data_IF_692335089261
#
_entry.id   IF_692335089261
#
_cell.length_a   1.000
_cell.length_b   1.000
_cell.length_c   1.000
_cell.angle_alpha   90.00
_cell.angle_beta   90.00
_cell.angle_gamma   90.00
#
_symmetry.space_group_name_H-M   'P 1'
#
loop_
_entity.id
_entity.type
_entity.pdbx_description
1 polymer ?
#
# COMPACT_ATOMS: atom_id res chain seq x y z
N UNK A 1 15.25 -8.64 -9.37
CA UNK A 1 15.18 -10.23 -9.25
C UNK A 1 14.24 -10.38 -10.94
N UNK A 2 14.84 -11.37 -11.24
CA UNK A 2 14.85 -11.74 -12.39
C UNK A 2 13.55 -12.39 -13.00
N UNK A 3 13.04 -13.44 -11.60
CA UNK A 3 11.96 -14.33 -11.91
C UNK A 3 10.60 -13.65 -11.70
N UNK A 4 10.86 -12.98 -11.74
CA UNK A 4 8.99 -12.02 -10.95
C UNK A 4 8.44 -11.11 -11.93
N UNK A 5 7.01 -11.30 -12.33
CA UNK A 5 6.52 -9.93 -13.29
C UNK A 5 7.68 -8.63 -13.14
N UNK A 6 7.95 -8.18 -14.59
CA UNK A 6 8.18 -7.04 -14.56
C UNK A 6 7.58 -6.19 -14.97
N UNK A 7 8.08 -4.94 -14.63
CA UNK A 7 6.94 -4.10 -14.65
C UNK A 7 6.31 -3.40 -16.10
N UNK A 8 7.26 -4.17 -17.54
CA UNK A 8 6.71 -3.63 -18.26
C UNK A 8 5.53 -4.23 -19.18
N UNK A 9 5.30 -5.51 -18.17
CA UNK A 9 4.69 -6.90 -18.50
C UNK A 9 3.02 -6.15 -17.64
N UNK A 10 3.31 -5.92 -16.77
CA UNK A 10 2.43 -5.88 -15.00
C UNK A 10 1.75 -4.44 -15.85
N UNK A 11 2.33 -3.28 -16.09
CA UNK A 11 1.55 -2.14 -16.05
C UNK A 11 1.64 -1.47 -17.58
N UNK A 12 0.89 -1.74 -18.37
CA UNK A 12 0.26 -2.11 -19.54
C UNK A 12 0.02 -0.15 -19.92
N UNK A 13 -0.85 0.48 -18.98
CA UNK A 13 -1.17 1.98 -19.19
C UNK A 13 -1.40 2.76 -17.68
N UNK A 14 -0.52 3.74 -17.80
CA UNK A 14 -0.67 4.42 -16.78
C UNK A 14 -0.71 5.81 -17.01
N UNK A 15 -1.92 6.51 -16.28
CA UNK A 15 -2.51 8.36 -16.51
C UNK A 15 -2.59 8.47 -15.09
N UNK A 16 -2.07 9.79 -14.28
CA UNK A 16 -2.54 10.74 -13.15
C UNK A 16 -2.77 11.88 -13.71
N UNK A 17 -3.91 11.66 -13.63
CA UNK A 17 -4.84 13.28 -13.83
C UNK A 17 -4.87 13.46 -15.93
N UNK A 18 -3.87 14.51 -16.17
CA UNK A 18 -3.67 14.46 -17.47
C UNK A 18 -1.88 14.03 -17.97
N UNK A 19 -1.21 13.77 -16.58
CA UNK A 19 -0.02 13.80 -17.25
C UNK A 19 -0.01 11.82 -17.29
N UNK A 20 0.56 11.68 -18.67
CA UNK A 20 0.91 10.28 -18.82
C UNK A 20 2.45 9.85 -18.20
N UNK A 21 1.52 8.59 -16.97
CA UNK A 21 3.08 7.40 -16.98
C UNK A 21 3.30 6.17 -17.01
N UNK A 22 4.43 5.85 -17.13
CA UNK A 22 5.30 4.59 -17.29
C UNK A 22 5.94 3.32 -15.79
N UNK A 23 5.74 2.50 -16.56
CA UNK A 23 6.62 1.28 -15.59
C UNK A 23 7.94 2.41 -14.90
N UNK A 24 8.13 3.13 -15.70
CA UNK A 24 9.75 3.88 -15.14
C UNK A 24 9.34 4.76 -14.19
N UNK A 25 8.38 5.61 -14.03
CA UNK A 25 7.94 6.58 -12.98
C UNK A 25 7.60 4.99 -11.26
N UNK A 26 7.17 3.91 -11.85
CA UNK A 26 7.59 3.01 -10.15
C UNK A 26 8.42 2.76 -9.70
N UNK A 27 8.84 2.65 -8.65
CA UNK A 27 9.86 2.47 -7.85
C UNK A 27 9.72 1.13 -7.79
N UNK A 28 10.53 -0.46 -7.70
CA UNK A 28 10.23 -1.44 -8.12
C UNK A 28 10.81 -2.05 -6.50
N UNK A 29 10.21 -2.42 -5.42
CA UNK A 29 10.67 -3.09 -4.16
C UNK A 29 10.56 -4.92 -4.56
N UNK A 30 11.32 -5.51 -3.82
CA UNK A 30 11.27 -6.63 -3.98
C UNK A 30 10.47 -7.50 -2.57
N UNK A 31 9.42 -7.84 -2.75
CA UNK A 31 8.59 -8.60 -1.40
C UNK A 31 8.72 -10.19 -1.28
N UNK A 32 9.17 -10.32 -0.54
CA UNK A 32 9.38 -11.70 -0.51
C UNK A 32 8.11 -13.03 -0.48
N UNK A 33 7.15 -12.36 -0.05
CA UNK A 33 6.01 -13.44 -0.82
C UNK A 33 5.07 -13.33 -1.45
N UNK A 34 5.74 -12.05 -2.32
CA UNK A 34 4.59 -11.51 -3.27
C UNK A 34 5.33 -11.11 -4.90
N UNK A 35 7.03 -11.07 -4.89
CA UNK A 35 7.52 -10.45 -5.83
C UNK A 35 7.86 -9.45 -6.01
N UNK A 36 8.32 -8.70 -6.95
CA UNK A 36 8.31 -7.33 -7.44
C UNK A 36 6.84 -6.67 -6.97
N UNK A 37 7.22 -5.61 -6.46
CA UNK A 37 6.00 -4.90 -6.16
C UNK A 37 6.70 -3.36 -6.87
N UNK A 38 5.48 -2.50 -7.20
CA UNK A 38 5.38 -1.18 -8.21
C UNK A 38 4.93 -0.30 -6.93
N UNK A 39 5.65 1.03 -6.78
CA UNK A 39 5.44 1.74 -5.80
C UNK A 39 4.99 3.28 -6.78
N UNK A 40 3.97 3.77 -7.19
CA UNK A 40 4.01 5.15 -7.52
C UNK A 40 3.99 6.28 -6.69
N UNK A 41 4.54 6.94 -6.74
CA UNK A 41 4.90 8.51 -5.94
C UNK A 41 5.29 8.39 -4.26
N UNK A 42 6.52 7.51 -4.46
CA UNK A 42 7.04 7.10 -2.99
C UNK A 42 7.64 8.22 -2.35
N UNK A 43 8.10 9.15 -3.12
CA UNK A 43 8.53 10.63 -2.82
C UNK A 43 10.10 10.44 -2.35
N UNK A 44 11.11 9.35 -2.64
CA UNK A 44 11.99 9.01 -2.23
C UNK A 44 13.51 9.54 -3.47
N UNK A 45 13.07 9.44 -4.41
CA UNK A 45 13.79 9.73 -5.72
C UNK A 45 13.45 11.58 -6.56
N UNK A 46 11.89 10.93 -6.77
CA UNK A 46 11.46 12.44 -7.17
C UNK A 46 10.45 13.19 -5.96
N UNK A 47 10.00 14.71 -5.94
CA UNK A 47 9.04 15.13 -5.66
C UNK A 47 8.05 14.16 -5.71
N UNK A 48 7.08 14.46 -4.58
CA UNK A 48 5.44 13.69 -4.39
C UNK A 48 4.83 15.01 -5.40
N UNK A 49 4.26 14.28 -6.32
CA UNK A 49 2.94 14.65 -7.03
C UNK A 49 1.75 14.37 -6.43
N UNK A 50 1.38 16.13 -6.46
CA UNK A 50 -0.15 16.75 -5.81
C UNK A 50 -1.36 16.57 -6.91
N UNK A 51 -2.61 15.74 -6.24
CA UNK A 51 -3.66 15.93 -6.71
C UNK A 51 -4.54 17.41 -6.09
N UNK A 52 -4.93 18.14 -6.49
CA UNK A 52 -5.82 19.08 -6.26
C UNK A 52 -6.99 19.38 -6.37
N UNK A 53 -7.61 18.18 -7.07
CA UNK A 53 -8.97 18.29 -7.76
C UNK A 53 -9.66 16.88 -7.41
N UNK A 54 -10.91 16.76 -7.07
CA UNK A 54 -11.49 15.16 -6.82
C UNK A 54 -11.86 14.71 -7.86
N UNK A 55 -12.20 14.00 -8.31
CA UNK A 55 -12.76 12.77 -9.37
C UNK A 55 -11.99 12.23 -10.35
N UNK A 56 -12.37 11.09 -10.42
CA UNK A 56 -11.93 9.95 -11.33
C UNK A 56 -10.66 10.08 -12.63
N UNK A 57 -11.67 11.45 -13.00
CA UNK A 57 -10.45 12.07 -14.16
C UNK A 57 -8.94 12.82 -13.16
N UNK A 58 -8.96 13.44 -12.71
CA UNK A 58 -7.88 13.69 -12.07
C UNK A 58 -7.06 12.99 -10.83
N UNK A 59 -7.48 11.33 -10.85
CA UNK A 59 -6.43 10.48 -10.16
C UNK A 59 -5.83 9.12 -10.82
N UNK A 60 -5.12 8.67 -10.29
CA UNK A 60 -4.96 7.37 -10.51
C UNK A 60 -5.57 6.79 -11.41
N UNK A 61 -5.36 6.43 -13.16
CA UNK A 61 -6.05 5.66 -13.84
C UNK A 61 -4.77 4.49 -13.91
N UNK A 62 -4.82 2.99 -13.63
CA UNK A 62 -4.13 2.11 -14.47
C UNK A 62 -5.13 1.17 -15.05
N UNK A 63 -4.58 0.50 -16.26
CA UNK A 63 -4.52 -0.53 -16.74
C UNK A 63 -3.91 -1.62 -16.70
N UNK A 64 -3.67 -2.88 -15.73
CA UNK A 64 -2.98 -3.51 -15.41
C UNK A 64 -3.32 -5.04 -16.09
N UNK A 65 -2.07 -5.90 -16.81
CA UNK A 65 -2.03 -7.44 -17.14
C UNK A 65 -1.77 -8.08 -15.83
N UNK A 66 -2.61 -9.17 -15.79
CA UNK A 66 -2.47 -10.32 -14.86
C UNK A 66 -2.51 -11.54 -15.80
N UNK A 67 -1.20 -12.16 -15.73
CA UNK A 67 -1.05 -13.65 -16.42
C UNK A 67 -1.57 -14.40 -15.51
N UNK A 68 -2.60 -14.84 -15.52
CA UNK A 68 -3.57 -15.75 -14.54
C UNK A 68 -2.61 -17.27 -14.99
N UNK A 69 -2.46 -17.74 -16.47
CA UNK A 69 -1.20 -18.75 -16.84
C UNK A 69 -0.28 -18.78 -16.50
N UNK A 70 0.66 -18.15 -15.77
CA UNK A 70 1.57 -17.79 -14.89
C UNK A 70 1.88 -17.94 -13.60
N UNK A 71 0.24 -18.47 -12.97
CA UNK A 71 0.57 -18.30 -11.53
C UNK A 71 1.23 -19.65 -11.22
N UNK A 72 2.24 -19.63 -10.17
CA UNK A 72 2.51 -21.16 -9.44
C UNK A 72 0.94 -21.62 -8.69
N UNK A 73 0.91 -23.06 -9.37
CA UNK A 73 -0.42 -23.73 -8.73
C UNK A 73 -0.40 -23.93 -6.86
N UNK A 74 -0.92 -23.72 -6.52
CA UNK A 74 -1.26 -24.01 -4.83
C UNK A 74 -0.44 -22.72 -3.76
N UNK A 75 0.48 -21.97 -4.62
CA UNK A 75 0.84 -20.26 -4.01
C UNK A 75 -0.34 -19.66 -4.08
N UNK A 76 -0.19 -19.07 -5.17
CA UNK A 76 -1.29 -17.87 -5.37
C UNK A 76 -2.80 -18.49 -6.01
N UNK A 77 -3.91 -18.91 -5.14
CA UNK A 77 -5.22 -19.23 -5.19
C UNK A 77 -6.02 -18.34 -5.80
N UNK A 78 -5.39 -17.14 -5.21
CA UNK A 78 -6.30 -15.60 -5.84
C UNK A 78 -6.20 -15.18 -7.41
N UNK A 79 -7.13 -14.85 -7.65
CA UNK A 79 -7.07 -14.59 -9.26
C UNK A 79 -7.05 -12.90 -8.99
N UNK A 80 -6.42 -11.49 -9.23
CA UNK A 80 -6.57 -10.78 -9.25
C UNK A 80 -5.18 -9.91 -8.47
N UNK A 81 -4.56 -8.52 -8.15
CA UNK A 81 -3.86 -8.02 -7.85
C UNK A 81 -4.00 -6.92 -6.75
N UNK A 82 -3.17 -7.09 -5.78
CA UNK A 82 -3.08 -6.50 -4.13
C UNK A 82 -2.50 -5.14 -4.71
N UNK A 83 -3.48 -4.13 -3.91
CA UNK A 83 -3.17 -2.61 -3.78
C UNK A 83 -2.86 -2.59 -2.50
N UNK A 84 -2.58 -1.45 -2.13
CA UNK A 84 -2.21 -0.48 -1.17
C UNK A 84 -1.85 0.62 -1.18
N UNK A 85 -2.15 1.44 0.41
CA UNK A 85 -2.53 2.79 -0.43
C UNK A 85 -1.90 3.90 0.99
N UNK A 86 -0.69 3.68 0.74
CA UNK A 86 0.63 4.38 2.07
C UNK A 86 0.76 5.96 2.34
N UNK A 87 1.94 5.94 3.34
CA UNK A 87 2.19 7.61 2.92
C UNK A 87 3.13 7.46 2.75
N UNK A 88 3.57 8.52 1.90
CA UNK A 88 5.36 9.06 0.74
C UNK A 88 6.41 8.31 2.07
N UNK A 89 7.27 8.11 1.78
CA UNK A 89 8.57 7.11 2.63
C UNK A 89 8.32 6.18 3.49
N UNK A 90 7.09 5.84 3.79
CA UNK A 90 6.73 5.11 4.75
C UNK A 90 7.01 3.60 4.09
N UNK A 91 7.18 2.37 4.69
CA UNK A 91 7.45 1.02 4.06
C UNK A 91 6.34 0.36 4.01
N UNK A 92 5.66 0.06 2.62
CA UNK A 92 4.44 -0.77 2.46
C UNK A 92 4.32 -2.02 2.96
N UNK A 93 3.79 -2.31 4.36
CA UNK A 93 3.13 -3.37 4.84
C UNK A 93 2.06 -4.06 4.10
N UNK A 94 2.30 -4.51 2.69
CA UNK A 94 1.07 -5.63 1.79
C UNK A 94 0.31 -5.96 2.48
N UNK A 95 0.77 -7.06 2.90
CA UNK A 95 0.34 -7.97 4.49
C UNK A 95 -0.79 -7.36 5.25
N UNK A 96 -0.96 -6.71 5.71
CA UNK A 96 -1.60 -6.00 6.88
C UNK A 96 -2.41 -5.17 6.06
N UNK A 97 -2.10 -4.50 5.01
CA UNK A 97 -3.26 -3.08 4.66
C UNK A 97 -3.60 -2.94 3.26
N UNK A 98 -3.13 -4.14 2.65
CA UNK A 98 -3.62 -4.58 1.41
C UNK A 98 -4.68 -5.22 0.79
N UNK A 99 -5.26 -4.07 -0.08
CA UNK A 99 -6.76 -4.73 -0.08
C UNK A 99 -6.58 -5.07 -1.45
N UNK A 100 -7.89 -6.38 -2.75
CA UNK A 100 -7.70 -6.98 -3.53
C UNK A 100 -8.13 -6.03 -4.65
N UNK A 101 -8.58 -6.18 -5.63
CA UNK A 101 -8.61 -5.87 -6.72
C UNK A 101 -8.95 -6.98 -7.72
N UNK A 102 -9.90 -7.47 -8.11
CA UNK A 102 -10.33 -8.44 -9.27
C UNK A 102 -9.91 -8.31 -10.58
N UNK A 103 -9.25 -9.61 -11.45
CA UNK A 103 -9.26 -8.99 -12.87
C UNK A 103 -10.31 -8.77 -13.87
N UNK A 104 -10.10 -8.26 -14.76
CA UNK A 104 -11.46 -7.92 -15.55
C UNK A 104 -12.38 -7.18 -15.55
N UNK A 105 -12.08 -6.41 -14.34
CA UNK A 105 -13.03 -5.38 -13.79
C UNK A 105 -12.59 -4.37 -14.00
N UNK A 106 -13.35 -2.90 -13.90
CA UNK A 106 -13.18 -1.77 -13.09
C UNK A 106 -13.41 -1.46 -12.06
N UNK A 107 -12.35 -1.73 -11.25
CA UNK A 107 -12.40 -1.31 -9.65
C UNK A 107 -11.57 0.43 -9.13
N UNK A 108 -13.01 0.97 -9.03
CA UNK A 108 -13.00 2.48 -8.75
C UNK A 108 -12.62 2.37 -6.77
N UNK A 109 -11.62 3.29 -6.37
CA UNK A 109 -11.15 3.18 -5.20
C UNK A 109 -11.22 4.65 -4.79
N UNK A 110 -12.25 5.43 -4.01
CA UNK A 110 -12.14 6.54 -3.57
C UNK A 110 -11.27 6.80 -2.14
N UNK A 111 -10.43 8.01 -2.31
CA UNK A 111 -9.16 7.91 -1.33
C UNK A 111 -9.63 8.72 -0.32
N UNK A 112 -10.04 8.80 1.09
CA UNK A 112 -10.16 9.87 2.21
C UNK A 112 -8.63 9.89 3.20
N UNK A 113 -8.46 10.61 3.54
CA UNK A 113 -7.11 11.40 4.12
C UNK A 113 -7.01 11.39 5.28
N UNK A 114 -6.99 10.30 6.29
CA UNK A 114 -7.63 10.46 7.69
C UNK A 114 -6.42 11.02 8.55
N UNK A 115 -5.90 11.90 9.56
CA UNK A 115 -4.64 12.13 9.89
C UNK A 115 -5.37 12.57 11.52
N UNK A 116 -4.19 11.72 12.55
CA UNK A 116 -4.26 11.91 13.79
C UNK A 116 -3.30 12.58 14.03
N UNK A 117 -3.15 14.16 14.97
CA UNK A 117 -1.90 14.49 14.84
C UNK A 117 -1.88 14.15 16.77
N UNK A 118 -0.95 14.20 17.44
CA UNK A 118 -0.28 13.43 18.90
C UNK A 118 0.34 14.42 19.45
N UNK A 119 0.12 15.19 20.60
CA UNK A 119 0.87 16.03 20.93
C UNK A 119 2.61 16.10 21.64
N UNK A 120 2.71 14.68 21.90
CA UNK A 120 3.85 14.17 22.00
C UNK A 120 4.01 13.80 23.64
N UNK A 121 5.31 13.85 23.90
CA UNK A 121 5.75 13.63 25.41
C UNK A 121 5.26 15.02 26.15
N UNK A 122 4.85 15.45 27.06
CA UNK A 122 4.41 14.21 28.19
C UNK A 122 2.63 13.96 28.12
N UNK A 123 2.50 14.59 27.24
CA UNK A 123 1.16 14.02 26.48
C UNK A 123 0.62 12.89 26.03
N UNK A 124 1.53 12.28 25.19
CA UNK A 124 1.08 10.91 24.58
C UNK A 124 2.41 10.06 24.69
N UNK A 125 2.70 8.76 25.13
CA UNK A 125 3.63 7.96 25.03
C UNK A 125 4.16 7.38 23.39
N UNK A 126 4.39 8.56 22.27
CA UNK A 126 4.30 8.49 21.59
C UNK A 126 5.40 9.04 20.59
N UNK A 127 6.64 8.11 19.96
CA UNK A 127 7.52 8.71 19.08
C UNK A 127 7.87 9.50 18.23
N UNK A 128 8.14 9.96 17.56
CA UNK A 128 8.05 11.11 16.59
C UNK A 128 9.38 10.05 15.18
N UNK A 129 10.33 10.11 15.44
CA UNK A 129 11.39 9.45 14.83
C UNK A 129 11.73 7.79 15.10
N UNK A 130 10.96 7.18 16.20
CA UNK A 130 11.77 5.73 16.71
C UNK A 130 12.73 5.61 17.39
N UNK A 131 13.25 6.95 17.33
CA UNK A 131 14.45 6.56 18.34
C UNK A 131 14.77 5.93 19.43
N UNK A 132 13.34 6.26 20.22
CA UNK A 132 13.14 5.72 21.90
C UNK A 132 12.97 4.38 21.88
N UNK A 133 13.18 3.83 20.71
CA UNK A 133 12.67 2.66 20.67
C UNK A 133 13.83 2.09 21.04
N UNK A 134 13.89 0.89 21.63
CA UNK A 134 15.15 -0.26 21.88
C UNK A 134 15.39 -1.44 20.78
N UNK A 135 14.52 -1.24 19.88
CA UNK A 135 14.88 -2.46 18.98
C UNK A 135 14.63 -1.81 17.63
N UNK A 136 15.78 -2.35 16.70
CA UNK A 136 16.60 -1.60 15.19
C UNK A 136 15.43 -2.10 14.64
N UNK A 137 15.10 -0.75 13.98
CA UNK A 137 14.52 -1.07 12.53
C UNK A 137 15.10 -1.38 11.72
N UNK A 138 14.64 -2.90 11.28
CA UNK A 138 15.54 -3.74 10.53
C UNK A 138 14.65 -3.28 8.24
N UNK A 139 14.18 -2.28 8.45
CA UNK A 139 13.77 -1.78 7.12
C UNK A 139 14.69 -0.38 6.60
N UNK A 140 15.28 0.12 7.57
CA UNK A 140 16.40 1.21 7.36
C UNK A 140 16.99 1.05 6.31
N UNK A 141 17.35 0.10 5.14
CA UNK A 141 17.75 -0.24 4.08
C UNK A 141 17.27 0.83 3.02
N UNK A 142 15.64 0.98 3.64
CA UNK A 142 14.83 1.41 2.58
C UNK A 142 14.84 3.03 2.85
N UNK A 143 15.87 3.40 3.85
CA UNK A 143 15.12 4.90 3.96
C UNK A 143 13.99 5.51 4.67
N UNK A 144 13.18 4.29 5.04
CA UNK A 144 11.60 4.62 5.12
C UNK A 144 11.38 5.57 6.45
N UNK A 145 10.41 6.44 6.79
CA UNK A 145 9.99 6.73 8.14
C UNK A 145 9.86 5.44 8.86
N UNK A 146 9.85 5.90 10.20
CA UNK A 146 9.12 4.84 11.63
C UNK A 146 8.06 4.89 11.09
N UNK A 147 7.15 3.41 11.17
CA UNK A 147 6.17 3.22 11.52
C UNK A 147 5.61 1.60 12.24
N UNK A 148 4.24 1.82 12.73
CA UNK A 148 4.11 1.34 14.12
C UNK A 148 3.90 -0.47 13.84
N UNK A 149 3.84 -0.67 12.51
CA UNK A 149 4.27 -2.00 11.87
C UNK A 149 5.58 -2.56 12.28
N UNK A 150 6.62 -1.89 12.86
CA UNK A 150 7.70 -2.43 13.04
C UNK A 150 7.84 -2.16 14.38
N UNK A 151 7.20 -1.41 15.34
CA UNK A 151 7.32 -1.27 16.54
C UNK A 151 5.92 -1.08 17.48
N UNK A 152 5.61 -1.69 18.33
CA UNK A 152 4.58 -1.85 19.29
C UNK A 152 4.75 -0.47 20.68
N UNK A 153 4.60 0.01 20.05
CA UNK A 153 4.94 1.19 21.41
C UNK A 153 3.96 2.23 20.94
N UNK A 154 2.53 2.26 20.42
CA UNK A 154 1.98 3.44 20.24
C UNK A 154 0.40 3.02 20.39
N UNK A 155 0.06 1.57 21.07
CA UNK A 155 -0.98 1.02 21.39
C UNK A 155 -1.87 1.48 22.56
N UNK A 156 -3.15 2.36 22.63
CA UNK A 156 -3.45 2.36 24.01
C UNK A 156 -4.05 1.50 24.96
N UNK A 157 -2.95 1.11 26.32
CA UNK A 157 -3.05 -0.23 26.89
C UNK A 157 -1.51 -1.18 26.58
N UNK A 158 -0.64 -0.84 27.49
CA UNK A 158 -0.36 -1.39 27.99
C UNK A 158 -0.66 -3.02 28.29
N UNK A 159 -0.29 -3.92 27.29
CA UNK A 159 -0.80 -5.36 27.83
C UNK A 159 1.00 -5.74 28.00
N UNK A 160 1.56 -6.45 29.15
CA UNK A 160 2.87 -6.52 29.39
C UNK A 160 3.61 -7.62 28.60
N UNK A 161 5.06 -8.11 28.91
CA UNK A 161 5.47 -8.82 28.24
C UNK A 161 4.99 -10.16 28.25
N UNK A 162 4.08 -10.14 26.85
CA UNK A 162 3.79 -11.75 26.46
C UNK A 162 4.60 -11.83 25.06
N UNK A 163 5.19 -12.42 25.36
CA UNK A 163 5.93 -13.87 24.14
C UNK A 163 5.17 -14.15 23.44
N UNK A 164 5.46 -13.90 21.91
CA UNK A 164 5.37 -14.42 20.75
C UNK A 164 4.17 -14.84 20.23
N UNK A 165 2.98 -14.14 20.91
CA UNK A 165 1.46 -14.20 20.19
C UNK A 165 1.52 -13.01 19.20
N UNK A 166 1.30 -13.26 17.74
CA UNK A 166 0.31 -11.96 17.18
C UNK A 166 -1.23 -12.14 17.58
N UNK A 167 -1.50 -11.50 18.44
CA UNK A 167 -3.14 -11.57 19.06
C UNK A 167 -3.44 -10.70 17.54
N UNK A 168 -5.59 -10.81 17.48
CA UNK A 168 -5.98 -10.53 16.36
C UNK A 168 -5.79 -8.92 16.38
N UNK A 169 -5.97 -7.87 15.59
CA UNK A 169 -5.67 -6.77 15.55
C UNK A 169 -7.28 -6.11 16.10
N UNK A 170 -7.43 -5.37 16.19
CA UNK A 170 -9.09 -4.28 16.23
C UNK A 170 -9.18 -3.62 14.85
N UNK A 171 -9.72 -4.43 14.28
CA UNK A 171 -10.29 -4.26 13.00
C UNK A 171 -10.91 -2.28 13.37
N UNK A 172 -10.00 -1.58 12.79
CA UNK A 172 -10.45 -0.37 12.50
C UNK A 172 -11.25 -0.35 11.08
N UNK A 173 -12.52 -0.70 11.03
CA UNK A 173 -13.30 -0.82 10.17
C UNK A 173 -13.17 0.57 9.00
N UNK A 174 -11.79 0.64 7.93
CA UNK A 174 -11.85 1.94 7.09
C UNK A 174 -12.60 1.01 5.93
N UNK A 175 -13.75 1.49 5.96
CA UNK A 175 -14.45 1.60 4.15
C UNK A 175 -13.47 1.68 3.27
N UNK A 176 -13.31 0.81 2.45
CA UNK A 176 -12.68 1.10 0.73
C UNK A 176 -13.53 -0.29 0.60
N UNK A 177 -14.86 0.39 0.43
CA UNK A 177 -15.96 -0.51 -0.56
C UNK A 177 -15.92 -0.45 -1.50
N UNK A 178 -15.65 -1.30 -2.35
CA UNK A 178 -15.91 -0.94 -3.92
C UNK A 178 -17.06 -0.59 -4.24
N UNK A 179 -17.35 0.46 -4.73
CA UNK A 179 -18.63 0.80 -5.66
C UNK A 179 -18.72 0.22 -6.78
N UNK A 180 -19.58 -0.93 -6.61
CA UNK A 180 -19.85 -1.49 -7.53
C UNK A 180 -21.31 -0.42 -8.53
N UNK A 181 -20.14 -0.16 -9.53
CA UNK A 181 -21.52 0.55 -10.69
C UNK A 181 -21.54 -0.43 -11.96
N UNK A 182 -22.75 -1.28 -11.85
CA UNK A 182 -23.36 -2.20 -12.58
C UNK A 182 -24.02 -1.18 -13.63
N UNK A 183 -23.52 -1.14 -15.27
CA UNK A 183 -24.42 -0.58 -16.17
C UNK A 183 -24.97 -1.64 -16.79
N UNK A 184 -26.36 -2.10 -16.22
CA UNK A 184 -27.61 -2.26 -16.84
C UNK A 184 -27.66 -1.70 -18.33
N UNK A 185 -27.33 -2.38 -19.51
CA UNK A 185 -27.67 -2.18 -20.78
C UNK A 185 -28.96 -2.67 -21.77
N UNK A 186 -29.78 -1.64 -22.21
CA UNK A 186 -30.72 -2.13 -22.39
C UNK A 186 -30.79 -2.95 -23.49
N UNK A 187 -31.69 -4.16 -23.60
CA UNK A 187 -31.65 -4.96 -24.68
C UNK A 187 -33.11 -4.62 -25.11
#
# INVERSE_FOLDING_TARGET
VEMSYPGEQMILACLFGAEPCNYRNFTSIFYPHYGNCYIFNWGMTEKALPSANPGTEFGLKLILDIGQEDYVPFLASTAGVRLMLHEQRSYPFIRDEGIYAMSGTETSIGVLVDKLQRMGEPYSPCTVNGSEVPVQNFYSDYNTTYSIQVGRWCTPHALGPLSGFMGPRPQYSRRAGPSKSGSAGPL
#
